data_IF_248908805049
#
_entry.id   IF_248908805049
#
_cell.length_a   1.000
_cell.length_b   1.000
_cell.length_c   1.000
_cell.angle_alpha   90.00
_cell.angle_beta   90.00
_cell.angle_gamma   90.00
#
_symmetry.space_group_name_H-M   'P 1'
#
loop_
_entity.id
_entity.type
_entity.pdbx_description
1 polymer ?
#
# COMPACT_ATOMS: atom_id res chain seq x y z
N UNK A 1 0.40 18.59 12.60
CA UNK A 1 1.07 19.50 13.70
C UNK A 1 2.76 19.92 13.05
N UNK A 2 3.12 21.14 12.91
CA UNK A 2 4.21 22.02 12.27
C UNK A 2 5.36 21.96 13.04
N UNK A 3 6.18 21.37 12.40
CA UNK A 3 7.69 21.13 13.13
C UNK A 3 8.90 22.05 12.26
N UNK A 4 9.60 22.85 13.00
CA UNK A 4 10.72 23.64 12.00
C UNK A 4 12.08 22.79 12.09
N UNK A 5 12.45 22.17 10.95
CA UNK A 5 13.57 21.80 10.49
C UNK A 5 15.17 22.54 10.04
N UNK A 6 15.85 22.64 10.69
CA UNK A 6 17.09 22.76 10.42
C UNK A 6 17.68 22.45 9.22
N UNK A 7 18.35 23.21 8.58
CA UNK A 7 18.87 22.14 7.25
C UNK A 7 20.12 23.29 6.38
N UNK A 8 20.85 22.38 6.25
CA UNK A 8 22.13 23.15 5.57
C UNK A 8 22.05 23.93 4.29
N UNK A 9 20.89 24.37 4.31
CA UNK A 9 20.17 25.50 3.15
C UNK A 9 18.87 26.38 3.90
N UNK A 10 19.19 26.46 5.18
CA UNK A 10 18.10 27.36 6.23
C UNK A 10 17.06 26.40 6.77
N UNK A 11 16.02 26.75 7.26
CA UNK A 11 15.16 26.55 8.32
C UNK A 11 13.76 26.35 7.43
N UNK A 12 13.25 24.85 7.43
CA UNK A 12 12.36 24.23 6.68
C UNK A 12 11.31 24.02 7.63
N UNK A 13 9.91 23.91 7.24
CA UNK A 13 8.85 23.92 8.47
C UNK A 13 8.15 22.51 7.56
N UNK A 14 7.61 21.28 8.36
CA UNK A 14 7.11 20.49 8.31
C UNK A 14 5.77 20.03 8.86
N UNK A 15 4.67 20.23 8.03
CA UNK A 15 3.46 19.64 8.69
C UNK A 15 2.98 18.43 8.19
N UNK A 16 2.85 17.74 9.30
CA UNK A 16 2.50 16.28 9.48
C UNK A 16 0.87 16.44 9.70
N UNK A 17 0.44 15.75 9.00
CA UNK A 17 -1.24 15.21 8.52
C UNK A 17 -1.58 14.08 8.33
N UNK A 18 -2.37 13.79 9.17
CA UNK A 18 -2.59 12.06 9.25
C UNK A 18 -4.15 12.27 8.86
N UNK A 19 -4.34 11.62 7.78
CA UNK A 19 -6.02 11.67 7.08
C UNK A 19 -6.49 10.85 8.33
N UNK A 20 -7.60 10.75 8.37
CA UNK A 20 -8.96 9.90 9.36
C UNK A 20 -8.85 8.84 8.73
N UNK A 21 -8.56 7.70 9.55
CA UNK A 21 -8.91 6.41 8.86
C UNK A 21 -9.89 5.57 8.82
N UNK A 22 -11.11 5.49 8.30
CA UNK A 22 -12.28 4.41 8.73
C UNK A 22 -11.97 3.09 9.10
N UNK A 23 -12.31 2.95 10.32
CA UNK A 23 -12.17 1.39 11.17
C UNK A 23 -12.19 0.06 10.07
N UNK A 24 -12.03 0.37 8.86
CA UNK A 24 -12.81 -0.90 7.68
C UNK A 24 -11.90 -2.42 8.45
N UNK A 25 -12.15 -3.18 8.10
CA UNK A 25 -11.56 -4.34 8.00
C UNK A 25 -11.43 -4.61 6.56
N UNK A 26 -10.29 -4.72 5.85
CA UNK A 26 -10.11 -4.69 4.61
C UNK A 26 -10.64 -6.12 4.31
N UNK A 27 -10.29 -7.35 4.71
CA UNK A 27 -10.36 -8.86 4.69
C UNK A 27 -11.43 -8.88 4.43
N UNK A 28 -12.58 -8.57 5.76
CA UNK A 28 -13.90 -8.73 5.30
C UNK A 28 -14.89 -8.38 4.08
N UNK A 29 -13.79 -7.08 3.87
CA UNK A 29 -14.72 -6.15 2.99
C UNK A 29 -14.58 -6.70 0.99
N UNK A 30 -13.24 -7.45 1.24
CA UNK A 30 -12.82 -8.07 0.33
C UNK A 30 -13.64 -9.08 0.13
N UNK A 31 -14.04 -10.58 1.21
CA UNK A 31 -14.54 -11.38 1.04
C UNK A 31 -16.23 -11.20 0.28
N UNK A 32 -16.76 -10.03 1.36
CA UNK A 32 -17.64 -9.62 0.94
C UNK A 32 -18.14 -9.41 -0.49
N UNK A 33 -17.05 -8.34 -1.09
CA UNK A 33 -16.90 -8.04 -2.26
C UNK A 33 -16.93 -8.79 -3.76
N UNK A 34 -16.07 -9.70 -3.14
CA UNK A 34 -15.82 -11.34 -4.27
C UNK A 34 -17.26 -12.19 -4.21
N UNK A 35 -17.66 -12.69 -2.97
CA UNK A 35 -18.92 -12.80 -3.06
C UNK A 35 -20.02 -12.15 -3.81
N UNK A 36 -19.87 -10.84 -3.75
CA UNK A 36 -20.69 -9.87 -4.37
C UNK A 36 -20.98 -10.37 -5.97
N UNK A 37 -19.84 -10.33 -6.48
CA UNK A 37 -18.96 -10.50 -8.04
C UNK A 37 -19.34 -12.08 -8.31
N UNK A 38 -19.89 -13.04 -7.60
CA UNK A 38 -20.03 -14.12 -7.34
C UNK A 38 -21.31 -14.37 -8.04
N UNK A 39 -22.39 -13.49 -7.07
CA UNK A 39 -24.27 -13.50 -7.34
C UNK A 39 -24.45 -12.83 -8.68
N UNK A 40 -23.67 -11.72 -8.73
CA UNK A 40 -23.42 -11.09 -9.98
C UNK A 40 -23.56 -11.33 -11.30
N UNK A 41 -22.56 -12.52 -11.16
CA UNK A 41 -21.99 -13.15 -12.28
C UNK A 41 -20.80 -12.12 -13.07
N UNK A 42 -20.20 -11.19 -12.17
CA UNK A 42 -19.14 -9.66 -12.64
C UNK A 42 -18.06 -10.49 -12.59
N UNK A 43 -17.05 -9.78 -13.22
CA UNK A 43 -15.45 -9.94 -12.63
C UNK A 43 -15.14 -9.94 -11.38
N UNK A 44 -14.35 -10.37 -10.48
CA UNK A 44 -13.93 -9.25 -9.23
C UNK A 44 -13.12 -7.98 -9.40
N UNK A 45 -13.17 -7.57 -8.69
CA UNK A 45 -12.88 -6.09 -8.34
C UNK A 45 -10.89 -6.11 -9.02
N UNK A 46 -10.76 -6.83 -8.12
CA UNK A 46 -9.16 -7.93 -8.54
C UNK A 46 -9.21 -8.53 -8.88
N UNK A 47 -8.81 -8.81 -10.23
CA UNK A 47 -8.82 -10.44 -11.36
C UNK A 47 -7.38 -10.88 -10.79
N UNK A 48 -7.78 -12.40 -11.02
CA UNK A 48 -6.48 -13.61 -10.64
C UNK A 48 -5.33 -12.95 -11.91
N UNK A 49 -5.11 -12.68 -12.85
CA UNK A 49 -4.43 -11.96 -13.17
C UNK A 49 -3.30 -11.14 -12.90
N UNK A 50 -4.29 -9.65 -12.14
CA UNK A 50 -3.71 -8.33 -11.28
C UNK A 50 -3.34 -8.84 -10.11
N UNK A 51 -3.84 -9.97 -9.31
CA UNK A 51 -3.62 -10.56 -8.06
C UNK A 51 -2.01 -11.52 -8.53
N UNK A 52 -1.81 -12.20 -9.33
CA UNK A 52 -0.33 -12.71 -9.76
C UNK A 52 0.15 -11.27 -10.13
N UNK A 53 0.11 -10.50 -10.58
CA UNK A 53 1.64 -9.75 -11.46
C UNK A 53 1.26 -8.73 -9.62
N UNK A 54 0.48 -8.20 -9.05
CA UNK A 54 0.93 -7.40 -8.01
C UNK A 54 1.88 -8.64 -6.32
N UNK A 55 1.47 -9.57 -6.63
CA UNK A 55 2.77 -10.85 -5.98
C UNK A 55 3.75 -11.09 -6.34
N UNK A 56 3.59 -11.11 -7.83
CA UNK A 56 5.64 -10.84 -8.75
C UNK A 56 6.34 -9.72 -8.41
N UNK A 57 5.43 -8.35 -8.74
CA UNK A 57 6.17 -7.10 -7.89
C UNK A 57 6.78 -7.02 -6.33
N UNK A 58 5.76 -7.62 -5.57
CA UNK A 58 6.02 -7.76 -4.74
C UNK A 58 7.67 -8.88 -3.88
N UNK A 59 7.31 -9.87 -4.84
CA UNK A 59 8.97 -10.50 -4.96
C UNK A 59 9.64 -10.18 -4.88
N UNK A 60 9.99 -8.81 -6.39
CA UNK A 60 10.76 -8.38 -6.97
C UNK A 60 11.57 -7.18 -5.79
N UNK A 61 10.32 -7.08 -5.16
CA UNK A 61 11.06 -5.66 -4.24
C UNK A 61 11.65 -5.97 -2.98
N UNK A 62 11.12 -7.09 -2.75
CA UNK A 62 11.68 -7.92 -1.76
C UNK A 62 13.28 -8.70 -2.05
N UNK A 63 13.61 -9.23 -3.45
CA UNK A 63 15.15 -9.46 -3.74
C UNK A 63 15.53 -8.19 -3.68
N UNK A 64 15.05 -6.86 -4.33
CA UNK A 64 15.69 -6.03 -4.12
C UNK A 64 16.27 -5.22 -3.09
N UNK A 65 15.69 -5.40 -2.15
CA UNK A 65 15.73 -5.00 -0.38
C UNK A 65 17.01 -5.92 0.15
N UNK A 66 17.23 -7.09 -0.06
CA UNK A 66 17.65 -8.17 -0.16
C UNK A 66 18.96 -8.01 -0.12
N UNK A 67 19.15 -7.22 -1.61
CA UNK A 67 20.45 -6.97 -2.07
C UNK A 67 20.88 -5.85 -1.62
N UNK A 68 20.43 -4.35 -1.85
CA UNK A 68 20.72 -3.67 -0.87
C UNK A 68 21.30 -3.85 0.35
N UNK A 69 20.24 -4.80 1.19
CA UNK A 69 21.01 -5.26 2.58
C UNK A 69 22.31 -5.70 2.48
N UNK A 70 22.85 -6.48 1.33
CA UNK A 70 23.67 -7.24 1.74
C UNK A 70 25.50 -6.40 0.77
N UNK A 71 25.17 -5.58 0.01
CA UNK A 71 25.75 -4.33 -0.52
C UNK A 71 26.25 -3.15 0.70
N UNK A 72 25.61 -3.30 1.74
CA UNK A 72 25.97 -2.42 2.95
C UNK A 72 26.81 -3.05 3.99
#
# INVERSE_FOLDING_TARGET
PAMELETPKGNKWISMETPPMEPVNAIRMELETFAGSIRSSTPPPVTLEDGLGALQVAYQILDQIEKSATYA
#
